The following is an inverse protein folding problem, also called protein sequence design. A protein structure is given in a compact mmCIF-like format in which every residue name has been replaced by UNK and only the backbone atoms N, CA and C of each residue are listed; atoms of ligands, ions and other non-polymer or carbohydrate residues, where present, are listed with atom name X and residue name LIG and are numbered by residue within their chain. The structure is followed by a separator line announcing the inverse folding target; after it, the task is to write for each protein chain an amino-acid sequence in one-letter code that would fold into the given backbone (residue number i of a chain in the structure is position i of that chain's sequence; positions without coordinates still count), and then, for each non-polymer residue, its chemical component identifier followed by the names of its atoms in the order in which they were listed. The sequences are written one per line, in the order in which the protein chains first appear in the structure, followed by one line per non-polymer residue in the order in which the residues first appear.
data_IF_171382064767
#
_entry.id   IF_171382064767
#
_cell.length_a   1.000
_cell.length_b   1.000
_cell.length_c   1.000
_cell.angle_alpha   90.00
_cell.angle_beta   90.00
_cell.angle_gamma   90.00
#
_symmetry.space_group_name_H-M   'P 1'
#
loop_
_entity.id
_entity.type
_entity.pdbx_description
1 polymer ?
#
# COMPACT_ATOMS: atom_id res chain seq x y z
N UNK A 1 0.88 3.09 -35.95
CA UNK A 1 0.71 4.02 -34.99
C UNK A 1 -0.15 4.32 -33.95
N UNK A 2 -0.07 3.50 -32.53
CA UNK A 2 -1.36 3.34 -31.61
C UNK A 2 -1.50 4.83 -30.93
N UNK A 3 -2.94 5.34 -31.36
CA UNK A 3 -3.01 6.62 -30.76
C UNK A 3 -3.23 7.12 -29.37
N UNK A 4 -1.87 8.27 -29.26
CA UNK A 4 -1.46 8.05 -27.93
C UNK A 4 -2.63 8.62 -26.88
N UNK A 5 -3.96 9.12 -27.24
CA UNK A 5 -5.42 8.70 -26.50
C UNK A 5 -5.76 7.74 -26.04
N UNK A 6 -5.71 6.37 -27.40
CA UNK A 6 -6.33 5.02 -26.99
C UNK A 6 -5.32 4.60 -26.00
N UNK A 7 -4.09 4.85 -26.12
CA UNK A 7 -2.83 4.51 -24.77
C UNK A 7 -3.09 4.73 -23.11
N UNK A 8 -3.43 6.08 -23.73
CA UNK A 8 -3.66 7.29 -22.59
C UNK A 8 -5.19 6.31 -21.46
N UNK A 9 -6.00 6.25 -22.54
CA UNK A 9 -7.34 5.62 -21.83
C UNK A 9 -7.01 4.32 -21.28
N UNK A 10 -6.15 3.10 -21.91
CA UNK A 10 -6.07 1.89 -21.22
C UNK A 10 -5.44 1.95 -20.09
N UNK A 11 -3.97 2.87 -19.89
CA UNK A 11 -3.64 3.19 -18.88
C UNK A 11 -4.34 4.02 -17.63
N UNK A 12 -5.18 4.69 -17.66
CA UNK A 12 -6.00 4.97 -16.84
C UNK A 12 -7.32 4.10 -16.59
N UNK A 13 -7.57 3.45 -17.58
CA UNK A 13 -8.72 2.33 -17.16
C UNK A 13 -7.98 1.38 -16.25
N UNK A 14 -6.92 1.04 -16.63
CA UNK A 14 -6.00 -0.21 -15.91
C UNK A 14 -5.63 0.14 -14.34
N UNK A 15 -5.45 1.71 -14.09
CA UNK A 15 -5.46 2.54 -12.64
C UNK A 15 -7.01 2.51 -11.80
N UNK A 16 -7.59 3.00 -12.36
CA UNK A 16 -8.89 3.19 -12.24
C UNK A 16 -9.38 1.79 -11.75
N UNK A 17 -9.20 0.88 -12.76
CA UNK A 17 -9.47 -0.35 -12.36
C UNK A 17 -8.58 -1.00 -11.50
N UNK A 18 -7.59 -0.78 -10.82
CA UNK A 18 -6.56 -1.50 -9.78
C UNK A 18 -7.41 -0.67 -8.72
N UNK A 19 -7.41 0.59 -8.62
CA UNK A 19 -8.25 1.40 -7.31
C UNK A 19 -9.64 0.44 -7.07
N UNK A 20 -10.64 0.66 -8.38
CA UNK A 20 -11.63 0.08 -8.16
C UNK A 20 -11.46 -1.61 -7.50
N UNK A 21 -10.89 -2.16 -8.02
CA UNK A 21 -10.25 -3.46 -7.49
C UNK A 21 -9.97 -3.42 -6.22
N UNK A 22 -9.11 -2.58 -5.99
CA UNK A 22 -8.60 -2.11 -4.98
C UNK A 22 -9.60 -2.62 -3.44
N UNK A 23 -10.88 -1.59 -3.65
CA UNK A 23 -11.70 -1.55 -2.60
C UNK A 23 -12.85 -3.31 -3.15
N UNK A 24 -12.56 -3.92 -4.22
CA UNK A 24 -13.49 -5.19 -4.26
C UNK A 24 -12.25 -6.21 -3.69
N UNK A 25 -10.66 -5.82 -3.79
CA UNK A 25 -9.89 -6.55 -2.95
C UNK A 25 -9.76 -6.55 -1.25
N UNK A 26 -10.28 -5.40 -1.26
CA UNK A 26 -11.22 -4.87 0.34
C UNK A 26 -11.69 -5.68 1.14
N UNK A 27 -12.61 -5.67 -0.29
CA UNK A 27 -14.03 -6.98 0.56
C UNK A 27 -13.78 -8.08 0.47
N UNK A 28 -13.25 -8.70 -0.73
CA UNK A 28 -12.50 -10.44 -0.92
C UNK A 28 -11.76 -10.27 0.65
N UNK A 29 -10.95 -9.92 0.72
CA UNK A 29 -9.94 -9.59 2.03
C UNK A 29 -10.41 -9.68 3.46
N UNK A 30 -11.08 -9.08 3.41
CA UNK A 30 -12.04 -9.28 4.14
C UNK A 30 -13.12 -10.36 4.37
N UNK A 31 -13.36 -10.80 2.99
CA UNK A 31 -13.88 -12.11 3.68
C UNK A 31 -13.52 -13.27 3.76
N UNK A 32 -11.97 -13.15 3.23
CA UNK A 32 -10.73 -14.32 3.60
C UNK A 32 -10.60 -14.52 4.73
N UNK A 33 -9.71 -12.82 5.45
CA UNK A 33 -9.62 -12.38 6.91
C UNK A 33 -10.44 -13.09 7.47
N UNK A 34 -12.24 -13.14 7.34
CA UNK A 34 -13.17 -13.20 8.39
C UNK A 34 -13.30 -14.67 9.42
N UNK A 35 -12.77 -15.70 7.88
CA UNK A 35 -12.64 -17.30 8.83
C UNK A 35 -12.28 -17.98 9.32
N UNK A 36 -10.47 -17.30 8.89
CA UNK A 36 -8.89 -17.75 9.29
C UNK A 36 -8.93 -17.22 10.54
N UNK A 37 -8.09 -18.00 11.60
CA UNK A 37 -7.45 -17.66 12.80
C UNK A 37 -6.87 -16.50 12.50
N UNK A 38 -6.97 -15.78 13.48
CA UNK A 38 -5.85 -14.00 13.36
C UNK A 38 -4.92 -14.16 13.21
N UNK A 39 -3.76 -15.67 13.85
CA UNK A 39 -2.58 -15.75 13.07
C UNK A 39 -2.80 -15.71 11.48
N UNK A 40 -3.25 -16.80 10.86
CA UNK A 40 -3.09 -17.28 9.49
C UNK A 40 -3.58 -15.44 8.88
N UNK A 41 -4.62 -14.96 9.33
CA UNK A 41 -4.65 -13.39 8.36
C UNK A 41 -3.66 -12.46 8.54
N UNK A 42 -3.32 -12.82 10.03
CA UNK A 42 -2.17 -11.92 9.79
C UNK A 42 -0.67 -12.30 9.14
N UNK A 43 -0.52 -13.70 8.80
CA UNK A 43 0.57 -13.97 7.88
C UNK A 43 -0.01 -13.88 6.54
N UNK A 44 -1.01 -14.15 6.12
CA UNK A 44 -1.13 -13.95 4.82
C UNK A 44 -1.08 -11.87 4.88
N UNK A 45 -1.97 -11.21 5.42
CA UNK A 45 -1.72 -9.64 5.31
C UNK A 45 -0.11 -9.39 5.33
N UNK A 46 0.69 -9.95 6.13
CA UNK A 46 1.67 -9.36 5.78
C UNK A 46 2.57 -10.12 4.32
N UNK A 47 2.24 -11.51 4.00
CA UNK A 47 2.74 -11.61 2.51
C UNK A 47 2.18 -10.65 1.39
N UNK A 48 1.04 -10.08 1.73
CA UNK A 48 0.91 -8.91 0.62
C UNK A 48 1.41 -7.67 1.02
N UNK A 49 1.71 -7.24 2.57
CA UNK A 49 2.56 -5.97 2.28
C UNK A 49 3.55 -6.56 1.64
N UNK A 50 4.51 -7.58 1.82
CA UNK A 50 5.52 -7.46 1.40
C UNK A 50 5.32 -7.47 0.25
N UNK A 51 4.39 -8.17 -0.58
CA UNK A 51 4.80 -7.72 -1.80
C UNK A 51 4.11 -6.46 -2.46
N UNK A 52 3.32 -5.50 -1.89
CA UNK A 52 3.35 -4.25 -2.15
C UNK A 52 4.83 -3.66 -2.21
N UNK A 53 5.59 -3.66 -1.12
CA UNK A 53 7.04 -3.62 -0.86
C UNK A 53 7.63 -3.49 -2.17
N UNK A 54 7.82 -5.02 -2.46
CA UNK A 54 8.59 -5.64 -3.72
C UNK A 54 7.98 -4.74 -5.34
N UNK A 55 6.73 -4.15 -5.23
CA UNK A 55 6.18 -3.48 -6.85
C UNK A 55 6.91 -2.13 -6.08
N UNK A 56 6.88 -1.53 -5.24
CA UNK A 56 7.39 -0.16 -5.10
C UNK A 56 9.10 -0.39 -5.37
N UNK A 57 9.42 -1.15 -5.07
CA UNK A 57 11.09 -0.75 -4.82
C UNK A 57 11.78 -0.57 -5.82
N UNK A 58 11.25 -1.46 -7.14
CA UNK A 58 11.94 -1.40 -8.38
C UNK A 58 11.31 0.30 -9.09
N UNK A 59 10.32 1.03 -8.65
CA UNK A 59 10.28 1.92 -9.01
C UNK A 59 10.93 2.93 -8.55
N UNK A 60 11.32 2.96 -7.17
CA UNK A 60 12.16 4.14 -6.46
C UNK A 60 14.02 3.48 -6.97
N UNK A 61 14.54 2.58 -6.35
CA UNK A 61 15.62 2.20 -6.43
C UNK A 61 15.95 1.83 -8.08
N UNK A 62 17.31 2.45 -8.56
CA UNK A 62 18.10 1.34 -9.82
C UNK A 62 17.94 0.54 -9.19
N UNK A 63 18.72 -0.97 -10.14
CA UNK A 63 19.02 -2.39 -9.62
C UNK A 63 18.42 -2.79 -8.39
N UNK A 64 17.41 -2.89 -8.59
CA UNK A 64 16.41 -3.21 -6.90
C UNK A 64 16.16 -4.70 -6.86
N UNK A 65 17.29 -5.33 -7.41
CA UNK A 65 16.98 -6.44 -7.39
C UNK A 65 17.71 -7.33 -6.13
N UNK A 66 19.11 -6.70 -5.85
CA UNK A 66 19.62 -7.00 -4.32
C UNK A 66 18.83 -6.62 -3.23
N UNK A 67 17.85 -5.68 -3.35
CA UNK A 67 16.88 -4.92 -2.18
C UNK A 67 15.79 -5.97 -2.32
N UNK A 68 15.16 -6.47 -3.24
CA UNK A 68 13.61 -7.32 -3.19
C UNK A 68 14.03 -8.34 -2.33
N UNK A 69 15.60 -9.07 -2.57
CA UNK A 69 15.40 -10.36 -1.40
C UNK A 69 15.87 -10.10 -0.30
N UNK A 70 16.12 -8.56 0.14
CA UNK A 70 16.32 -8.51 1.50
C UNK A 70 15.05 -8.62 2.59
N UNK A 71 15.19 -8.86 4.01
CA UNK A 71 14.38 -8.64 4.80
C UNK A 71 12.96 -7.93 4.75
N UNK A 72 11.56 -8.38 4.87
CA UNK A 72 11.12 -7.33 5.40
C UNK A 72 11.20 -5.95 5.88
N UNK A 73 11.40 -6.11 7.02
CA UNK A 73 11.88 -4.56 7.60
C UNK A 73 13.41 -4.02 7.23
N UNK A 74 14.31 -4.42 6.40
CA UNK A 74 15.17 -3.78 5.50
C UNK A 74 14.32 -2.97 4.28
N UNK A 75 13.41 -3.93 3.48
CA UNK A 75 12.51 -2.61 2.81
C UNK A 75 11.98 -1.88 3.21
N UNK A 76 11.45 -1.91 4.29
CA UNK A 76 10.14 -0.78 4.73
C UNK A 76 11.05 0.35 5.50
N UNK A 77 12.53 -0.10 6.40
CA UNK A 77 13.21 1.29 6.44
C UNK A 77 13.80 1.88 5.15
N UNK A 78 14.29 1.12 4.48
CA UNK A 78 14.82 1.94 2.89
C UNK A 78 13.36 2.22 2.80
N UNK A 79 12.45 2.69 2.44
CA UNK A 79 11.00 3.61 1.58
C UNK A 79 11.13 4.50 2.64
N UNK A 80 11.24 4.25 3.49
CA UNK A 80 11.17 5.65 4.73
C UNK A 80 12.33 6.56 5.21
N UNK A 81 13.08 5.82 4.78
CA UNK A 81 14.84 6.42 4.98
C UNK A 81 14.44 7.37 3.88
N UNK A 82 14.41 7.02 2.40
CA UNK A 82 14.15 7.70 1.33
C UNK A 82 13.17 8.55 1.13
N UNK A 83 12.62 9.02 2.19
CA UNK A 83 11.41 10.15 2.37
C UNK A 83 9.91 9.77 1.44
N UNK A 84 10.12 8.08 1.00
CA UNK A 84 9.11 8.09 -0.03
C UNK A 84 7.37 8.19 0.96
N UNK A 85 7.99 7.30 1.83
CA UNK A 85 6.52 6.90 3.01
C UNK A 85 6.28 7.54 4.32
N UNK A 86 5.07 8.61 4.44
CA UNK A 86 5.35 9.02 5.84
C UNK A 86 4.92 7.74 6.92
N UNK A 87 5.74 8.94 8.20
CA UNK A 87 5.67 8.25 9.23
C UNK A 87 4.80 7.60 9.80
N UNK A 88 3.32 7.38 9.40
CA UNK A 88 2.11 6.76 10.13
C UNK A 88 2.26 5.63 9.29
N UNK A 89 1.82 5.69 8.16
CA UNK A 89 2.31 4.26 7.65
C UNK A 89 3.44 3.15 7.74
N UNK A 90 4.35 3.80 8.00
CA UNK A 90 5.47 3.45 8.47
C UNK A 90 5.22 2.57 9.29
N UNK A 91 5.02 3.10 10.78
CA UNK A 91 4.56 3.00 11.85
C UNK A 91 3.83 1.79 12.53
N UNK A 92 2.58 1.77 11.36
CA UNK A 92 1.55 0.86 11.20
C UNK A 92 2.16 -0.40 11.05
N UNK A 93 3.09 -0.12 9.41
CA UNK A 93 3.62 -2.05 8.59
C UNK A 93 4.44 -2.60 9.99
N UNK A 94 5.77 -1.85 10.33
CA UNK A 94 6.19 -1.61 11.04
C UNK A 94 6.13 -2.53 12.47
N UNK A 95 4.74 -2.02 13.18
CA UNK A 95 4.19 -2.56 14.09
C UNK A 95 3.33 -4.10 13.81
N UNK A 96 2.79 -3.83 12.40
CA UNK A 96 1.95 -5.29 12.19
C UNK A 96 3.24 -6.34 12.15
N UNK A 97 4.20 -6.16 11.75
CA UNK A 97 5.65 -6.54 10.91
C UNK A 97 6.18 -7.26 12.34
N UNK A 98 6.29 -6.47 14.03
CA UNK A 98 6.15 -7.01 15.24
C UNK A 98 5.33 -7.71 15.64
N UNK A 99 3.95 -8.04 15.67
CA UNK A 99 2.82 -8.75 16.24
C UNK A 99 3.20 -9.71 15.39
N UNK A 100 3.66 -10.20 13.62
CA UNK A 100 3.81 -10.95 13.15
C UNK A 100 4.55 -11.51 13.59
N UNK A 101 5.86 -11.50 13.90
CA UNK A 101 6.68 -12.05 14.79
C UNK A 101 6.53 -12.67 16.17
N UNK A 102 5.54 -11.92 16.75
CA UNK A 102 5.48 -12.15 18.18
C UNK A 102 4.92 -13.43 17.87
N UNK A 103 3.74 -13.54 17.13
CA UNK A 103 3.35 -14.69 16.62
C UNK A 103 3.72 -15.76 16.19
N UNK A 104 5.19 -15.85 15.91
CA UNK A 104 6.23 -16.60 15.66
C UNK A 104 6.87 -17.33 16.88
N UNK A 105 7.18 -16.31 17.68
CA UNK A 105 7.96 -16.44 18.98
C UNK A 105 7.64 -16.99 19.91
N UNK A 106 6.38 -16.42 20.38
CA UNK A 106 5.16 -16.56 21.64
C UNK A 106 4.22 -17.18 21.60
N UNK A 107 4.59 -18.89 22.54
CA UNK A 107 3.58 -19.55 22.61
C UNK A 107 2.46 -18.90 22.96
N UNK A 108 2.23 -17.77 24.54
CA UNK A 108 1.52 -17.70 24.97
C UNK A 108 1.38 -15.73 24.93
N UNK A 109 0.36 -15.80 23.69
CA UNK A 109 -0.59 -14.84 23.27
C UNK A 109 -1.86 -15.55 23.83
N UNK A 110 -1.90 -15.46 24.82
CA UNK A 110 -3.04 -16.18 25.35
C UNK A 110 -4.23 -15.17 25.14
N UNK A 111 -4.84 -14.38 24.67
CA UNK A 111 -5.52 -13.66 24.62
C UNK A 111 -6.10 -12.89 23.17
N UNK A 112 -7.37 -12.37 23.02
CA UNK A 112 -7.09 -11.75 21.89
C UNK A 112 -7.40 -9.74 22.14
N UNK A 113 -7.57 -9.48 23.21
CA UNK A 113 -7.37 -8.17 23.61
C UNK A 113 -5.38 -7.80 23.20
N UNK A 114 -4.94 -9.04 24.14
CA UNK A 114 -2.95 -8.59 23.94
C UNK A 114 -2.90 -7.81 22.47
N UNK A 115 -2.94 -8.75 21.36
CA UNK A 115 -2.18 -8.25 19.91
C UNK A 115 -3.45 -7.34 19.26
N UNK A 116 -4.86 -7.12 19.73
CA UNK A 116 -5.35 -5.91 19.43
C UNK A 116 -4.77 -4.51 19.81
N UNK A 117 -4.22 -4.25 21.06
CA UNK A 117 -3.90 -3.20 22.04
C UNK A 117 -2.47 -3.25 20.96
N UNK A 118 -1.55 -4.29 21.10
CA UNK A 118 -0.02 -4.09 20.89
C UNK A 118 -0.26 -3.37 19.32
N UNK A 119 -0.92 -4.07 18.27
CA UNK A 119 -1.17 -3.70 16.96
C UNK A 119 -1.89 -1.77 16.69
N UNK A 120 -2.63 -1.66 17.77
CA UNK A 120 -3.20 -0.27 17.87
C UNK A 120 -2.51 0.53 18.24
N UNK A 121 -1.47 -0.16 19.04
CA UNK A 121 -0.19 0.87 20.07
C UNK A 121 0.54 1.66 18.93
N UNK A 122 0.69 0.87 17.65
CA UNK A 122 1.90 1.48 16.26
C UNK A 122 0.49 2.19 15.38
N UNK A 123 -0.61 2.09 15.40
CA UNK A 123 -1.60 2.91 14.36
C UNK A 123 -1.30 4.47 15.11
N UNK A 124 -0.87 5.26 14.01
CA UNK A 124 -0.69 7.04 14.56
C UNK A 124 -1.61 7.96 13.25
N UNK A 125 -1.97 9.10 13.63
CA UNK A 125 -2.18 9.78 12.33
C UNK A 125 -3.74 9.26 12.17
N UNK A 126 -3.53 9.48 9.94
CA UNK A 126 -4.75 9.36 9.53
C UNK A 126 -4.94 8.01 9.61
N UNK A 127 -3.74 6.83 9.80
CA UNK A 127 -4.11 5.27 10.04
C UNK A 127 -5.03 4.81 11.19
N UNK A 128 -4.93 5.31 12.29
CA UNK A 128 -5.55 5.35 14.09
C UNK A 128 -7.23 5.62 13.25
N UNK A 129 -7.40 7.00 13.11
CA UNK A 129 -8.71 7.90 12.42
C UNK A 129 -8.87 6.99 11.88
N UNK A 130 -8.69 6.38 10.74
CA UNK A 130 -9.11 5.70 9.99
C UNK A 130 -9.58 4.27 10.45
N UNK A 131 -8.69 3.66 11.13
CA UNK A 131 -8.92 2.40 11.87
C UNK A 131 -10.98 2.15 12.89
N UNK A 132 -10.40 4.07 13.62
CA UNK A 132 -11.23 3.99 14.18
C UNK A 132 -12.63 4.15 13.76
N UNK A 133 -12.72 4.99 12.75
CA UNK A 133 -13.49 5.44 11.81
C UNK A 133 -14.35 3.65 11.14
N UNK A 134 -13.64 3.00 10.61
CA UNK A 134 -14.20 1.53 10.06
C UNK A 134 -15.13 1.08 11.14
N UNK A 135 -14.43 0.78 12.29
CA UNK A 135 -14.85 0.27 13.07
C UNK A 135 -15.83 1.08 13.64
N UNK A 136 -16.21 2.13 14.23
CA UNK A 136 -17.52 3.12 14.12
C UNK A 136 -18.40 2.69 13.40
N UNK A 137 -18.03 2.69 12.10
CA UNK A 137 -18.88 2.02 10.81
C UNK A 137 -19.77 0.64 10.68
N UNK A 138 -19.13 -0.37 11.64
CA UNK A 138 -19.48 -1.41 11.23
C UNK A 138 -20.51 -1.69 13.28
N UNK A 139 -20.00 -1.24 13.75
CA UNK A 139 -20.33 -1.52 14.67
C UNK A 139 -21.62 -0.77 14.87
N UNK A 140 -22.21 0.41 14.49
CA UNK A 140 -23.37 1.23 14.11
C UNK A 140 -24.29 0.39 13.93
N UNK A 141 -24.03 -1.09 12.40
CA UNK A 141 -24.41 -1.74 11.89
C UNK A 141 -25.40 -3.36 12.65
N UNK A 142 -24.02 -3.54 13.23
CA UNK A 142 -23.68 -5.34 14.15
C UNK A 142 -23.81 -5.35 15.18
N UNK A 143 -23.56 -3.93 16.23
CA UNK A 143 -23.18 -3.93 17.49
C UNK A 143 -21.96 -4.28 18.26
N UNK A 144 -21.41 -4.21 18.69
CA UNK A 144 -20.12 -3.35 19.29
C UNK A 144 -19.30 -4.73 19.26
N UNK A 145 -17.97 -4.60 18.21
CA UNK A 145 -17.12 -5.58 18.09
C UNK A 145 -16.07 -6.18 19.03
N UNK A 146 -15.78 -7.65 19.16
CA UNK A 146 -14.93 -8.02 20.09
C UNK A 146 -13.47 -7.79 19.46
N UNK A 147 -11.99 -7.69 20.40
CA UNK A 147 -11.09 -7.43 19.41
C UNK A 147 -10.10 -7.99 18.41
N UNK A 148 -10.97 -9.21 18.01
CA UNK A 148 -9.98 -9.86 17.38
C UNK A 148 -10.66 -9.44 15.63
N UNK A 149 -12.23 -9.29 15.80
CA UNK A 149 -12.81 -8.35 14.74
C UNK A 149 -12.23 -6.89 14.57
N UNK A 150 -11.79 -6.14 15.19
CA UNK A 150 -11.21 -5.19 15.78
C UNK A 150 -9.63 -5.07 14.84
N UNK A 151 -9.26 -6.63 15.70
CA UNK A 151 -8.15 -6.65 14.98
C UNK A 151 -7.74 -6.48 13.07
N UNK A 152 -8.93 -7.59 13.21
CA UNK A 152 -8.87 -7.94 11.16
C UNK A 152 -8.94 -6.73 10.71
N UNK A 153 -9.97 -5.37 11.51
CA UNK A 153 -9.85 -4.18 10.85
C UNK A 153 -8.96 -3.85 10.40
N UNK A 154 -8.07 -3.43 11.59
CA UNK A 154 -6.70 -2.78 11.64
C UNK A 154 -5.93 -3.35 10.54
N UNK A 155 -5.46 -4.66 10.21
CA UNK A 155 -4.23 -5.17 9.59
C UNK A 155 -5.12 -5.10 8.12
N UNK A 156 -5.74 -5.06 7.89
CA UNK A 156 -6.85 -4.98 6.02
C UNK A 156 -6.76 -3.74 6.01
N UNK A 157 -7.05 -2.61 6.96
CA UNK A 157 -6.85 -1.28 6.75
C UNK A 157 -5.96 -0.63 6.79
N UNK A 158 -4.47 -1.35 6.78
CA UNK A 158 -2.74 -1.06 6.72
C UNK A 158 -2.72 -1.96 6.02
N UNK A 159 -3.69 -2.71 5.14
CA UNK A 159 -2.93 -3.50 4.14
C UNK A 159 -3.49 -2.43 2.54
N UNK A 160 -4.75 -2.07 2.89
CA UNK A 160 -5.22 -1.12 2.15
C UNK A 160 -4.34 -0.18 1.44
N UNK A 161 -3.78 0.50 2.61
CA UNK A 161 -3.29 1.89 2.89
C UNK A 161 -2.18 1.75 1.69
N UNK A 162 -1.28 0.96 2.23
CA UNK A 162 -0.49 0.20 1.80
C UNK A 162 -0.32 0.17 0.22
N UNK A 163 -1.51 -0.97 -0.20
CA UNK A 163 -1.86 -0.56 -1.90
C UNK A 163 -2.13 0.63 -2.61
N UNK A 164 -2.75 1.51 -1.71
CA UNK A 164 -3.45 2.88 -2.60
C UNK A 164 -1.98 3.48 -2.70
N UNK A 165 -0.80 3.39 -1.49
CA UNK A 165 0.57 4.19 -1.47
C UNK A 165 0.84 3.56 -2.35
N UNK A 166 0.80 2.46 -3.17
CA UNK A 166 2.01 1.68 -4.02
C UNK A 166 1.66 2.14 -5.80
N UNK A 167 0.18 1.93 -5.77
CA UNK A 167 -0.76 2.30 -6.74
C UNK A 167 -0.48 4.08 -6.77
N UNK A 168 -0.25 4.83 -6.40
CA UNK A 168 0.54 6.44 -5.82
C UNK A 168 1.36 6.90 -6.50
N UNK A 169 2.50 6.02 -5.94
CA UNK A 169 3.99 6.15 -6.52
C UNK A 169 4.12 6.20 -8.15
N UNK A 170 3.29 4.85 -8.62
CA UNK A 170 3.45 4.48 -10.05
C UNK A 170 2.98 5.54 -10.41
N UNK A 171 1.57 6.01 -10.65
CA UNK A 171 1.12 6.64 -10.51
C UNK A 171 1.84 8.66 -11.24
N UNK A 172 2.45 8.59 -9.92
CA UNK A 172 3.58 9.93 -9.89
C UNK A 172 4.63 9.50 -10.94
N UNK A 173 5.00 8.50 -10.80
CA UNK A 173 6.13 7.76 -11.91
C UNK A 173 5.80 8.56 -13.18
N UNK A 174 4.35 7.97 -13.66
CA UNK A 174 3.78 7.84 -15.09
C UNK A 174 3.72 9.33 -15.42
N UNK A 175 2.92 10.43 -14.52
CA UNK A 175 2.91 11.92 -14.69
C UNK A 175 3.97 12.36 -15.10
N UNK A 176 4.78 12.33 -14.75
CA UNK A 176 6.32 12.43 -14.45
C UNK A 176 7.32 12.18 -15.92
N UNK A 177 7.21 11.46 -15.98
CA UNK A 177 7.84 10.73 -17.57
C UNK A 177 6.44 11.63 -19.07
N UNK A 178 5.78 11.50 -18.23
CA UNK A 178 4.57 12.55 -19.86
C UNK A 178 5.07 13.78 -19.44
N UNK A 179 5.38 14.28 -18.43
CA UNK A 179 5.66 15.91 -18.41
C UNK A 179 6.89 16.16 -19.72
N UNK A 180 7.75 14.93 -19.34
CA UNK A 180 9.30 15.16 -19.75
C UNK A 180 8.88 15.10 -21.30
N UNK A 181 8.42 14.18 -21.73
CA UNK A 181 8.12 13.82 -23.19
C UNK A 181 7.15 14.77 -23.97
N UNK A 182 6.32 15.56 -23.27
CA UNK A 182 5.96 17.11 -24.03
C UNK A 182 6.95 18.38 -23.86
N UNK A 183 7.65 18.26 -22.47
CA UNK A 183 8.79 19.44 -22.78
C UNK A 183 9.67 18.69 -24.14
N UNK A 184 10.11 17.48 -23.90
CA UNK A 184 11.46 17.19 -25.54
C UNK A 184 10.45 17.60 -26.66
N UNK A 185 8.95 17.20 -26.70
CA UNK A 185 8.30 17.71 -27.72
C UNK A 185 8.16 18.88 -28.21
N UNK A 186 7.74 20.31 -27.57
CA UNK A 186 7.53 21.31 -27.40
C UNK A 186 9.36 22.16 -27.73
N UNK A 187 10.75 21.36 -27.21
CA UNK A 187 11.34 21.38 -28.00
C UNK A 187 12.01 21.69 -29.30
N UNK A 188 11.32 19.96 -29.77
CA UNK A 188 11.82 19.45 -30.98
C UNK A 188 11.13 20.43 -31.79
N UNK A 189 10.33 20.85 -31.98
CA UNK A 189 8.65 21.61 -32.59
C UNK A 189 9.42 23.12 -32.18
N UNK A 190 10.11 23.45 -31.56
CA UNK A 190 10.84 24.75 -31.76
C UNK A 190 12.04 24.82 -32.47
N UNK A 191 12.58 23.80 -32.61
CA UNK A 191 13.95 23.64 -33.64
C UNK A 191 13.56 23.69 -34.77
N UNK A 192 12.34 22.87 -35.00
CA UNK A 192 11.82 22.53 -36.30
C UNK A 192 11.44 24.17 -37.26
N UNK A 193 10.69 24.82 -36.45
CA UNK A 193 10.24 26.13 -36.73
C UNK A 193 11.60 27.49 -37.17
N UNK A 194 12.55 26.84 -36.28
CA UNK A 194 13.74 28.08 -36.85
C UNK A 194 14.29 27.97 -37.69
N UNK A 195 14.34 26.50 -38.14
CA UNK A 195 15.21 26.08 -39.62
C UNK A 195 14.26 26.19 -40.54
N UNK A 196 13.39 26.22 -41.04
CA UNK A 196 12.15 27.09 -42.13
C UNK A 196 12.43 28.27 -42.40
N UNK A 197 13.18 29.49 -41.75
CA UNK A 197 13.15 31.00 -41.84
C UNK A 197 14.59 31.65 -41.82
N UNK A 198 15.73 30.76 -41.96
CA UNK A 198 17.24 30.90 -42.66
C UNK A 198 17.42 30.44 -43.92
#
# INVERSE_FOLDING_TARGET
MMDDLELRSRILDRINAELLDSEVQKKAIYKEVRHESTLVATLRLHLYAEKELNEILPVMVLHSESIVNQVFKRKLSLLYSLGVMDKHLFDAISKLNDVRNNFAHKLEYESSSDYYQDLKSGLSGWVLENHKADVKMIELSNGELDDDTKFRIAIAGIWIQLRIFATSIMLKKFEYAKRLEREIKEELDKESTSTDEE
#
